data_IF_613033038420
#
_entry.id   IF_613033038420
#
_cell.length_a   1.000
_cell.length_b   1.000
_cell.length_c   1.000
_cell.angle_alpha   90.00
_cell.angle_beta   90.00
_cell.angle_gamma   90.00
#
_symmetry.space_group_name_H-M   'P 1'
#
loop_
_entity.id
_entity.type
_entity.pdbx_description
1 polymer ?
#
# COMPACT_ATOMS: atom_id res chain seq x y z
N UNK A 1 24.61 5.45 30.53
CA UNK A 1 25.55 5.11 28.79
C UNK A 1 24.76 4.14 28.26
N UNK A 2 24.36 4.08 26.98
CA UNK A 2 24.09 2.80 25.95
C UNK A 2 24.89 2.36 25.62
N UNK A 3 25.48 1.19 26.91
CA UNK A 3 26.34 0.12 26.87
C UNK A 3 26.11 -0.57 25.00
N UNK A 4 27.27 -0.74 24.49
CA UNK A 4 27.39 -1.20 23.55
C UNK A 4 27.42 -2.54 23.39
N UNK A 5 26.21 -2.98 22.25
CA UNK A 5 25.99 -4.53 22.09
C UNK A 5 26.38 -4.92 20.66
N UNK A 6 27.73 -6.03 20.98
CA UNK A 6 28.18 -6.54 19.75
C UNK A 6 27.28 -7.81 19.41
N UNK A 7 26.16 -8.35 19.87
CA UNK A 7 25.50 -9.39 19.60
C UNK A 7 24.59 -8.92 18.48
N UNK A 8 24.37 -8.05 17.74
CA UNK A 8 23.37 -7.67 16.35
C UNK A 8 21.93 -8.17 16.97
N UNK A 9 21.48 -7.75 17.83
CA UNK A 9 19.86 -8.26 18.43
C UNK A 9 18.82 -8.17 17.39
N UNK A 10 18.57 -9.42 16.88
CA UNK A 10 17.58 -9.36 16.18
C UNK A 10 16.12 -8.58 17.08
N UNK A 11 15.79 -7.48 16.35
CA UNK A 11 14.71 -6.63 16.94
C UNK A 11 13.42 -7.12 16.19
N UNK A 12 11.96 -7.78 17.24
CA UNK A 12 11.40 -7.82 17.23
C UNK A 12 9.75 -7.47 17.63
N UNK A 13 8.66 -7.48 17.62
CA UNK A 13 7.58 -6.68 18.42
C UNK A 13 7.34 -6.68 19.83
N UNK A 14 7.86 -8.12 20.18
CA UNK A 14 7.72 -9.00 21.78
C UNK A 14 9.26 -8.69 22.07
N UNK A 15 10.58 -8.08 21.41
CA UNK A 15 11.65 -8.32 22.23
C UNK A 15 12.10 -6.96 22.02
N UNK A 16 11.34 -5.80 21.52
CA UNK A 16 12.22 -4.46 21.04
C UNK A 16 12.70 -3.97 21.94
N UNK A 17 12.58 -3.82 23.21
CA UNK A 17 12.39 -3.63 24.21
C UNK A 17 13.58 -3.79 24.77
N UNK A 18 14.40 -5.22 24.68
CA UNK A 18 15.67 -5.61 25.66
C UNK A 18 16.53 -5.25 25.44
N UNK A 19 17.20 -4.65 23.98
CA UNK A 19 18.45 -4.13 23.97
C UNK A 19 18.32 -2.65 23.34
N UNK A 20 18.76 -1.38 24.23
CA UNK A 20 18.40 -0.58 23.87
C UNK A 20 19.03 0.06 22.65
N UNK A 21 20.52 -0.27 22.43
CA UNK A 21 21.86 -0.38 21.69
C UNK A 21 21.15 -0.70 20.19
N UNK A 22 20.97 -1.98 20.14
CA UNK A 22 20.62 -2.49 18.54
C UNK A 22 19.05 -2.08 18.28
N UNK A 23 18.09 -1.38 18.99
CA UNK A 23 17.01 -0.96 18.61
C UNK A 23 17.48 0.19 18.23
N UNK A 24 18.36 1.15 18.55
CA UNK A 24 18.49 2.43 18.19
C UNK A 24 19.34 2.26 16.94
N UNK A 25 20.41 1.69 16.93
CA UNK A 25 21.52 0.98 15.70
C UNK A 25 20.45 0.75 14.30
N UNK A 26 19.05 -0.11 14.46
CA UNK A 26 18.58 -0.86 13.96
C UNK A 26 17.69 0.58 13.43
N UNK A 27 16.90 1.45 14.20
CA UNK A 27 16.59 2.91 13.70
C UNK A 27 17.28 3.85 12.69
N UNK A 28 18.68 3.79 13.21
CA UNK A 28 19.00 4.62 12.14
C UNK A 28 19.75 3.93 11.02
N UNK A 29 19.57 2.20 11.01
CA UNK A 29 20.06 1.92 9.88
C UNK A 29 19.18 1.58 8.06
N UNK A 30 17.84 2.09 9.26
CA UNK A 30 16.35 2.21 8.40
C UNK A 30 16.35 3.09 7.74
N UNK A 31 17.48 4.50 8.18
CA UNK A 31 17.30 5.86 8.15
C UNK A 31 16.37 6.61 9.06
N UNK A 32 15.93 6.09 9.96
CA UNK A 32 15.31 7.50 11.15
C UNK A 32 16.45 8.60 11.43
N UNK A 33 16.02 9.42 10.69
CA UNK A 33 16.86 10.93 10.89
C UNK A 33 16.12 11.59 12.50
N UNK A 34 17.24 11.72 13.34
CA UNK A 34 16.95 12.70 14.82
C UNK A 34 16.33 14.14 13.77
N UNK A 35 16.71 14.66 13.00
CA UNK A 35 16.59 15.46 11.79
C UNK A 35 15.25 15.88 11.30
N UNK A 36 14.66 14.76 11.08
CA UNK A 36 13.68 14.53 10.68
C UNK A 36 12.44 14.61 11.76
N UNK A 37 12.00 14.68 12.68
CA UNK A 37 11.77 14.84 13.68
C UNK A 37 10.37 16.59 13.78
N UNK A 38 9.56 15.92 13.39
CA UNK A 38 8.28 17.33 13.22
C UNK A 38 7.79 17.58 14.64
N UNK A 39 7.84 18.51 15.38
CA UNK A 39 6.92 18.87 16.40
C UNK A 39 5.22 19.02 16.25
N UNK A 40 4.61 18.26 16.66
CA UNK A 40 3.24 18.31 16.70
C UNK A 40 2.43 17.74 15.21
N UNK A 41 1.24 18.06 14.70
CA UNK A 41 0.46 17.84 13.39
C UNK A 41 1.16 19.07 12.41
N UNK A 42 1.08 17.37 11.55
CA UNK A 42 1.99 18.36 9.91
C UNK A 42 0.18 18.74 9.16
N UNK A 43 0.59 20.16 8.84
CA UNK A 43 -0.78 20.34 8.19
C UNK A 43 -1.31 19.57 6.90
N UNK A 44 -2.19 19.88 6.40
CA UNK A 44 -2.65 19.32 5.48
C UNK A 44 -1.88 19.72 3.63
N UNK A 45 -1.94 21.37 3.80
CA UNK A 45 -1.62 21.59 2.85
C UNK A 45 0.22 20.76 2.04
N UNK A 46 0.91 20.97 3.68
CA UNK A 46 1.92 20.16 3.55
C UNK A 46 2.22 18.90 3.17
N UNK A 47 1.25 18.11 3.60
CA UNK A 47 1.53 16.88 2.85
C UNK A 47 0.76 16.30 2.03
N UNK A 48 0.23 17.15 1.22
CA UNK A 48 -0.44 17.47 -0.37
C UNK A 48 0.87 17.81 -1.04
N UNK A 49 2.01 18.85 -0.47
CA UNK A 49 3.25 18.98 -1.44
C UNK A 49 4.16 18.15 -1.47
N UNK A 50 4.04 17.33 -0.27
CA UNK A 50 5.27 16.02 0.29
C UNK A 50 4.88 14.81 -0.92
N UNK A 51 3.22 14.67 -1.02
CA UNK A 51 2.83 14.03 -2.16
C UNK A 51 3.18 14.14 -3.83
N UNK A 52 2.91 15.38 -4.18
CA UNK A 52 3.13 16.02 -5.05
C UNK A 52 4.70 15.61 -5.22
N UNK A 53 5.21 16.50 -4.55
CA UNK A 53 7.23 16.05 -5.05
C UNK A 53 7.44 14.72 -5.28
N UNK A 54 6.82 13.41 -4.50
CA UNK A 54 7.40 12.18 -4.64
C UNK A 54 6.57 11.77 -5.91
N UNK A 55 5.68 11.99 -6.29
CA UNK A 55 5.13 11.32 -7.79
C UNK A 55 6.09 12.23 -8.64
N UNK A 56 6.65 13.63 -8.09
CA UNK A 56 7.36 14.15 -9.64
C UNK A 56 8.86 13.48 -9.77
N UNK A 57 9.27 12.43 -8.62
CA UNK A 57 10.65 11.58 -8.79
C UNK A 57 10.01 10.46 -9.50
N UNK A 58 8.84 10.20 -8.59
CA UNK A 58 8.57 8.85 -9.55
C UNK A 58 8.23 9.00 -10.98
N UNK A 59 8.23 10.20 -11.43
CA UNK A 59 8.31 10.71 -12.88
C UNK A 59 9.21 11.21 -13.77
N UNK A 60 10.24 11.30 -13.33
CA UNK A 60 11.83 11.56 -14.01
C UNK A 60 12.61 10.29 -13.58
N UNK A 61 12.48 9.33 -12.99
CA UNK A 61 13.01 7.95 -12.85
C UNK A 61 12.29 7.12 -13.43
N UNK A 62 11.38 7.28 -14.95
CA UNK A 62 11.02 6.21 -15.81
C UNK A 62 12.13 5.71 -16.39
N UNK A 63 12.28 4.39 -15.62
CA UNK A 63 12.99 3.40 -15.85
C UNK A 63 12.58 2.41 -17.14
N UNK A 64 12.99 2.01 -17.75
CA UNK A 64 12.77 1.12 -19.04
C UNK A 64 11.82 0.16 -18.32
N UNK A 65 12.33 -0.35 -17.40
CA UNK A 65 11.32 -1.90 -16.49
C UNK A 65 9.85 -1.38 -16.28
N UNK A 66 9.74 0.36 -16.09
CA UNK A 66 8.46 0.51 -15.19
C UNK A 66 7.84 1.18 -16.55
N UNK A 67 8.01 1.11 -18.16
CA UNK A 67 6.88 1.27 -19.15
C UNK A 67 6.77 -0.34 -19.24
N UNK A 68 7.59 -1.00 -19.21
CA UNK A 68 7.70 -2.77 -19.51
C UNK A 68 5.99 -3.47 -18.27
N UNK A 69 6.64 -3.02 -17.85
CA UNK A 69 5.23 -2.98 -16.29
C UNK A 69 4.13 -2.59 -16.33
N UNK A 70 3.84 -1.26 -17.14
CA UNK A 70 2.71 -0.58 -17.42
C UNK A 70 1.71 -1.12 -18.89
N UNK A 71 2.57 -2.22 -20.06
CA UNK A 71 2.24 -2.57 -20.47
C UNK A 71 2.05 -4.19 -20.30
N UNK A 72 2.34 -4.55 -19.31
CA UNK A 72 2.39 -6.09 -18.77
C UNK A 72 0.94 -6.14 -18.42
N UNK A 73 1.00 -4.80 -17.07
CA UNK A 73 -0.52 -4.95 -16.21
C UNK A 73 -1.80 -4.40 -17.49
N UNK A 74 -1.64 -4.16 -18.55
CA UNK A 74 -2.62 -3.38 -19.83
C UNK A 74 -3.23 -4.66 -20.18
N UNK A 75 -2.02 -5.36 -21.02
CA UNK A 75 -2.28 -7.15 -21.49
C UNK A 75 -2.92 -7.71 -20.30
N UNK A 76 -2.94 -7.61 -19.07
CA UNK A 76 -3.70 -8.69 -18.15
C UNK A 76 -5.15 -8.37 -17.98
N UNK A 77 -5.05 -6.50 -17.92
CA UNK A 77 -6.15 -6.25 -17.81
C UNK A 77 -7.30 -6.47 -19.08
N UNK A 78 -6.45 -6.07 -19.89
CA UNK A 78 -7.78 -6.45 -21.08
C UNK A 78 -7.87 -8.15 -21.32
N UNK A 79 -6.93 -9.42 -21.01
CA UNK A 79 -7.56 -10.76 -21.32
C UNK A 79 -8.95 -10.83 -19.96
N UNK A 80 -8.44 -10.14 -18.94
CA UNK A 80 -9.58 -10.40 -18.07
C UNK A 80 -10.83 -10.12 -18.27
N UNK A 81 -10.44 -8.30 -18.66
CA UNK A 81 -12.13 -7.72 -19.18
C UNK A 81 -12.65 -8.82 -20.74
N UNK A 82 -11.77 -9.63 -21.35
CA UNK A 82 -11.82 -10.70 -22.31
C UNK A 82 -12.67 -11.60 -22.10
N UNK A 83 -12.25 -12.19 -20.93
CA UNK A 83 -12.39 -13.69 -20.27
C UNK A 83 -13.13 -13.71 -19.62
N UNK A 84 -13.64 -12.89 -18.66
CA UNK A 84 -14.53 -12.79 -17.55
C UNK A 84 -15.52 -11.97 -17.58
N UNK A 85 -16.74 -12.24 -18.30
CA UNK A 85 -17.74 -11.71 -18.14
C UNK A 85 -18.37 -11.19 -16.65
N UNK A 86 -18.38 -11.74 -15.79
CA UNK A 86 -18.41 -11.03 -14.48
C UNK A 86 -17.14 -10.61 -14.31
N UNK A 87 -16.91 -9.82 -14.17
CA UNK A 87 -15.93 -8.77 -13.30
C UNK A 87 -16.31 -8.04 -12.26
N UNK A 88 -15.57 -7.33 -11.72
CA UNK A 88 -15.64 -6.35 -9.96
C UNK A 88 -16.42 -5.38 -10.75
N UNK A 89 -16.62 -4.86 -11.69
CA UNK A 89 -16.97 -3.50 -11.77
C UNK A 89 -18.62 -3.84 -12.54
N UNK A 90 -18.74 -4.99 -12.97
CA UNK A 90 -20.19 -5.39 -13.14
C UNK A 90 -20.62 -6.23 -11.92
N UNK A 91 -20.28 -6.76 -11.34
CA UNK A 91 -20.87 -7.21 -9.44
C UNK A 91 -21.05 -6.33 -8.98
N UNK A 92 -20.43 -5.19 -8.87
CA UNK A 92 -20.19 -3.98 -8.38
C UNK A 92 -21.96 -3.07 -8.66
N UNK A 93 -22.43 -3.26 -9.76
CA UNK A 93 -23.32 -2.39 -10.10
C UNK A 93 -24.43 -3.31 -9.79
N UNK A 94 -24.65 -4.81 -9.58
CA UNK A 94 -25.21 -5.80 -9.27
C UNK A 94 -25.61 -5.02 -7.81
N UNK A 95 -24.76 -5.42 -7.33
CA UNK A 95 -24.70 -5.22 -5.88
C UNK A 95 -25.10 -3.95 -4.80
N UNK A 96 -24.78 -2.39 -6.03
CA UNK A 96 -25.17 -1.20 -5.49
C UNK A 96 -26.64 -0.83 -6.28
N UNK A 97 -27.89 -2.12 -6.96
CA UNK A 97 -28.47 -1.74 -7.42
C UNK A 97 -28.75 -1.36 -8.57
N UNK A 98 -27.46 -0.54 -9.37
CA UNK A 98 -27.25 0.16 -10.28
C UNK A 98 -27.74 -0.94 -11.54
N UNK A 99 -27.99 -2.06 -11.87
CA UNK A 99 -28.53 -2.56 -13.33
C UNK A 99 -29.71 -2.70 -13.28
N UNK A 100 -30.14 -2.57 -14.25
CA UNK A 100 -31.66 -2.30 -14.76
C UNK A 100 -31.85 -3.95 -15.06
N UNK A 101 -31.66 -4.64 -14.42
CA UNK A 101 -32.20 -6.13 -14.49
C UNK A 101 -31.69 -6.53 -12.52
N UNK A 102 -32.52 -6.62 -11.92
CA UNK A 102 -31.99 -7.14 -10.48
C UNK A 102 -32.42 -8.36 -10.59
N UNK A 103 -31.25 -9.28 -9.92
CA UNK A 103 -31.36 -10.80 -9.83
C UNK A 103 -32.15 -10.84 -8.92
N UNK A 104 -32.01 -12.30 -9.27
CA UNK A 104 -33.19 -12.99 -8.08
C UNK A 104 -32.48 -13.32 -7.00
N UNK A 105 -33.63 -12.71 -5.72
CA UNK A 105 -32.75 -13.30 -4.63
C UNK A 105 -33.48 -14.60 -3.72
N UNK A 106 -32.40 -15.26 -3.17
CA UNK A 106 -32.83 -16.37 -2.57
C UNK A 106 -33.04 -16.44 -0.77
N UNK A 107 -33.45 -16.32 -0.28
CA UNK A 107 -33.25 -16.13 1.03
C UNK A 107 -34.20 -17.48 2.02
N UNK A 108 -34.86 -18.16 1.45
CA UNK A 108 -35.03 -19.36 1.75
C UNK A 108 -35.17 -20.37 0.71
N UNK A 109 -35.48 -22.10 1.42
CA UNK A 109 -35.78 -22.77 -0.02
C UNK A 109 -37.31 -22.75 -0.26
N UNK A 110 -38.40 -21.76 0.06
CA UNK A 110 -39.59 -21.52 -0.28
C UNK A 110 -39.44 -20.76 -1.55
N UNK A 111 -38.06 -19.49 -1.62
CA UNK A 111 -37.96 -18.86 -2.69
C UNK A 111 -37.30 -19.55 -4.40
N UNK A 112 -38.41 -20.77 -4.47
CA UNK A 112 -37.91 -21.49 -6.04
C UNK A 112 -39.08 -21.46 -6.86
#
# INVERSE_FOLDING_TARGET
DLDKCERNCKIQKKNRNKCQYCRFHKCLSVGMSHNAIRFGRMPQAEKLKLKAESKMVEKEVASPLQADHKILVGQIHEAYMRNFNMNKAKARLILTGKTSKPPFVIHDMEAW
#
